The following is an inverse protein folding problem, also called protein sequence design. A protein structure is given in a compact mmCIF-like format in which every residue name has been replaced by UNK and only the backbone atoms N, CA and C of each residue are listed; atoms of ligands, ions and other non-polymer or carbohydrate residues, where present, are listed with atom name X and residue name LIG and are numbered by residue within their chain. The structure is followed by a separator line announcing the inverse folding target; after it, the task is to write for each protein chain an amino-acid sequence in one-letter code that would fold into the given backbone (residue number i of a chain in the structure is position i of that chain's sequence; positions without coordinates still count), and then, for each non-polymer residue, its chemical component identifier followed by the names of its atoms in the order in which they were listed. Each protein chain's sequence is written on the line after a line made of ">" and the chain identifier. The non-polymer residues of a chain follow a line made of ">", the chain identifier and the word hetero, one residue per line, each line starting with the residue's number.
data_IF_865361127727
#
_entry.id   IF_865361127727
#
_cell.length_a   1.000
_cell.length_b   1.000
_cell.length_c   1.000
_cell.angle_alpha   90.00
_cell.angle_beta   90.00
_cell.angle_gamma   90.00
#
_symmetry.space_group_name_H-M   'P 1'
#
loop_
_entity.id
_entity.type
_entity.pdbx_description
1 polymer ?
#
# COMPACT_ATOMS: atom_id res chain seq x y z
N UNK A 1 24.49 -14.47 1.47
CA UNK A 1 23.37 -14.54 1.37
C UNK A 1 22.52 -15.91 1.63
N UNK A 2 21.71 -16.20 2.46
CA UNK A 2 21.19 -16.88 3.00
C UNK A 2 19.78 -17.41 1.29
N UNK A 3 20.11 -18.82 0.90
CA UNK A 3 19.73 -19.18 -0.29
C UNK A 3 17.64 -19.42 -0.22
N UNK A 4 17.70 -19.58 0.93
CA UNK A 4 16.35 -20.88 1.14
C UNK A 4 15.27 -19.80 0.99
N UNK A 5 15.24 -18.06 0.70
CA UNK A 5 14.46 -17.36 1.24
C UNK A 5 13.46 -17.15 -0.24
N UNK A 6 14.91 -16.72 -1.12
CA UNK A 6 13.97 -16.45 -2.65
C UNK A 6 13.43 -17.66 -2.97
N UNK A 7 13.52 -19.08 -3.26
CA UNK A 7 13.67 -20.47 -3.61
C UNK A 7 11.67 -20.03 -2.84
N UNK A 8 11.57 -19.17 -1.79
CA UNK A 8 9.88 -19.44 -1.76
C UNK A 8 9.08 -18.55 -2.29
N UNK A 9 9.92 -17.42 -3.23
CA UNK A 9 9.24 -16.43 -3.96
C UNK A 9 7.84 -17.10 -4.84
N UNK A 10 9.05 -18.18 -6.09
CA UNK A 10 8.47 -18.67 -6.78
C UNK A 10 7.35 -19.71 -6.83
N UNK A 11 7.29 -20.23 -5.94
CA UNK A 11 6.37 -21.24 -5.30
C UNK A 11 5.24 -21.31 -4.83
N UNK A 12 4.76 -20.07 -4.99
CA UNK A 12 3.53 -19.09 -4.91
C UNK A 12 2.73 -18.63 -5.49
N UNK A 13 3.52 -17.90 -6.82
CA UNK A 13 2.24 -17.16 -7.83
C UNK A 13 2.36 -17.95 -8.61
N UNK A 14 1.69 -19.14 -8.99
CA UNK A 14 1.78 -20.02 -10.28
C UNK A 14 1.17 -21.47 -9.41
N UNK A 15 -0.74 -21.50 -9.35
CA UNK A 15 -1.34 -22.18 -9.09
C UNK A 15 -2.66 -22.07 -9.74
N UNK A 16 -2.90 -21.87 -11.04
CA UNK A 16 -4.35 -22.46 -11.89
C UNK A 16 -4.68 -23.56 -12.01
N UNK A 17 -5.90 -23.66 -11.31
CA UNK A 17 -6.13 -25.22 -11.12
C UNK A 17 -6.48 -25.76 -12.32
N UNK A 18 -6.31 -27.01 -12.16
CA UNK A 18 -6.79 -28.20 -14.04
C UNK A 18 -8.29 -28.33 -14.13
N UNK A 19 -8.86 -27.69 -14.98
CA UNK A 19 -10.05 -28.69 -15.72
C UNK A 19 -9.77 -29.20 -16.11
N UNK A 20 -10.44 -30.47 -15.46
CA UNK A 20 -10.55 -31.73 -16.89
C UNK A 20 -11.35 -31.32 -17.99
N UNK A 21 -11.10 -31.92 -19.35
CA UNK A 21 -11.53 -32.17 -20.12
C UNK A 21 -11.29 -33.20 -21.15
N UNK A 22 -12.09 -34.12 -21.66
CA UNK A 22 -12.67 -35.18 -22.36
C UNK A 22 -11.63 -34.97 -23.19
N UNK A 23 -10.83 -36.92 -24.07
CA UNK A 23 -10.07 -37.39 -24.73
C UNK A 23 -11.54 -37.25 -25.80
N UNK A 24 -11.08 -36.78 -27.34
CA UNK A 24 -11.68 -37.64 -28.43
C UNK A 24 -10.82 -37.89 -30.07
N UNK A 25 -10.24 -38.45 -29.59
CA UNK A 25 -9.44 -39.29 -30.81
C UNK A 25 -10.40 -39.30 -32.11
N UNK A 26 -9.92 -38.57 -33.07
CA UNK A 26 -10.37 -38.68 -34.52
C UNK A 26 -9.05 -38.63 -35.14
N UNK A 27 -8.56 -39.80 -35.98
CA UNK A 27 -8.09 -39.50 -37.26
C UNK A 27 -9.10 -39.61 -38.49
N UNK A 28 -8.56 -38.78 -39.28
CA UNK A 28 -8.62 -38.76 -40.89
C UNK A 28 -7.84 -37.91 -41.40
N UNK A 29 -7.87 -39.10 -42.52
CA UNK A 29 -6.85 -39.01 -43.82
C UNK A 29 -6.40 -37.87 -44.84
N UNK A 30 -5.36 -37.93 -45.20
CA UNK A 30 -4.85 -37.15 -46.68
C UNK A 30 -5.33 -37.03 -48.04
N UNK A 31 -5.71 -35.88 -48.31
CA UNK A 31 -6.32 -35.70 -49.71
C UNK A 31 -5.28 -34.66 -50.31
N UNK A 32 -4.38 -35.27 -51.01
CA UNK A 32 -3.77 -33.83 -51.47
C UNK A 32 -4.61 -33.65 -53.01
N UNK A 33 -4.82 -32.59 -53.06
CA UNK A 33 -5.37 -31.94 -54.70
C UNK A 33 -4.62 -30.62 -54.76
N UNK A 34 -3.82 -30.65 -56.03
CA UNK A 34 -3.08 -29.80 -56.55
C UNK A 34 -3.89 -28.93 -57.13
N UNK A 35 -4.03 -27.61 -57.26
CA UNK A 35 -4.82 -27.01 -58.18
C UNK A 35 -3.45 -26.22 -59.41
N UNK A 36 -3.83 -26.17 -60.64
CA UNK A 36 -3.33 -25.80 -61.53
C UNK A 36 -2.72 -23.85 -61.47
N UNK A 37 -1.44 -23.97 -62.17
CA UNK A 37 -0.69 -22.39 -61.70
C UNK A 37 -1.19 -21.41 -63.17
N UNK A 38 -1.74 -20.34 -62.07
CA UNK A 38 -2.26 -19.05 -62.55
C UNK A 38 -0.89 -18.39 -62.39
N UNK A 39 -0.62 -17.61 -64.03
CA UNK A 39 0.83 -16.82 -63.33
C UNK A 39 0.29 -15.37 -63.11
N UNK A 40 0.79 -14.86 -62.10
CA UNK A 40 0.71 -13.39 -61.20
C UNK A 40 1.86 -12.74 -61.68
N UNK A 41 1.48 -11.62 -62.47
CA UNK A 41 2.48 -10.51 -62.63
C UNK A 41 3.27 -10.28 -61.80
N UNK A 42 4.49 -9.96 -61.57
CA UNK A 42 5.18 -9.26 -60.81
C UNK A 42 4.74 -8.07 -59.82
N UNK A 43 4.58 -8.16 -58.51
CA UNK A 43 4.06 -7.01 -57.50
C UNK A 43 5.39 -6.47 -57.10
N UNK A 44 5.90 -5.05 -57.55
CA UNK A 44 6.75 -4.56 -56.70
C UNK A 44 6.75 -4.89 -55.11
N UNK A 45 8.18 -4.54 -54.47
CA UNK A 45 8.23 -5.23 -53.10
C UNK A 45 7.90 -3.81 -52.31
N UNK A 46 6.37 -3.58 -51.36
CA UNK A 46 6.41 -3.01 -50.89
C UNK A 46 6.69 -3.20 -49.42
N UNK A 47 7.52 -2.30 -49.21
CA UNK A 47 8.24 -2.07 -48.00
C UNK A 47 7.45 -2.01 -46.72
N UNK A 48 6.97 -2.97 -46.27
CA UNK A 48 6.00 -2.72 -45.42
C UNK A 48 6.68 -2.79 -43.68
N UNK A 49 7.32 -1.71 -43.74
CA UNK A 49 8.02 -1.45 -42.32
C UNK A 49 6.92 -2.03 -41.05
N UNK A 50 7.73 -3.07 -40.58
CA UNK A 50 7.06 -3.55 -39.14
C UNK A 50 6.83 -2.66 -38.33
N UNK A 51 5.41 -1.81 -38.27
CA UNK A 51 5.18 -1.66 -37.19
C UNK A 51 5.32 -1.52 -36.02
N UNK A 52 6.41 -1.58 -35.18
CA UNK A 52 7.04 -1.57 -33.88
C UNK A 52 5.89 -1.64 -32.79
N UNK A 53 5.47 -3.02 -32.42
CA UNK A 53 4.61 -3.58 -31.55
C UNK A 53 4.32 -2.33 -30.37
N UNK A 54 3.08 -1.81 -30.12
CA UNK A 54 3.30 -0.98 -28.96
C UNK A 54 4.17 -1.80 -27.66
N UNK A 55 4.97 -1.10 -27.03
CA UNK A 55 5.09 -1.69 -25.85
C UNK A 55 3.97 -2.21 -24.80
N UNK A 56 4.55 -3.56 -24.26
CA UNK A 56 3.40 -4.07 -23.62
C UNK A 56 3.22 -3.30 -22.34
N UNK A 57 1.77 -3.51 -22.30
CA UNK A 57 1.39 -2.66 -20.80
C UNK A 57 2.00 -2.28 -19.35
N UNK A 58 2.63 -2.75 -19.07
CA UNK A 58 3.40 -1.96 -17.78
C UNK A 58 2.30 -2.84 -16.57
N UNK A 59 2.50 -3.73 -15.92
CA UNK A 59 2.00 -4.39 -14.52
C UNK A 59 2.40 -4.63 -13.73
N UNK A 60 0.89 -4.46 -12.61
CA UNK A 60 2.27 -3.59 -11.41
C UNK A 60 2.78 -5.30 -10.48
N UNK A 61 3.29 -5.15 -9.97
CA UNK A 61 4.57 -5.89 -9.07
C UNK A 61 5.36 -6.28 -9.86
N UNK A 62 5.43 -6.33 -11.45
CA UNK A 62 6.77 -7.14 -12.50
C UNK A 62 8.13 -6.66 -12.70
N UNK A 63 7.97 -4.96 -12.45
CA UNK A 63 9.44 -4.58 -12.29
C UNK A 63 10.27 -5.34 -11.14
N UNK A 64 9.66 -5.28 -9.98
CA UNK A 64 9.83 -5.74 -8.92
C UNK A 64 10.69 -7.37 -8.94
N UNK A 65 9.49 -7.93 -9.10
CA UNK A 65 9.75 -9.41 -9.50
C UNK A 65 10.81 -9.82 -9.95
N UNK A 66 11.09 -9.18 -11.63
CA UNK A 66 11.80 -9.19 -12.18
C UNK A 66 13.74 -8.87 -11.89
N UNK A 67 13.13 -7.95 -11.15
CA UNK A 67 14.53 -7.71 -10.18
C UNK A 67 14.99 -8.60 -8.76
N UNK A 68 14.24 -8.99 -8.77
CA UNK A 68 14.21 -10.09 -7.24
C UNK A 68 14.83 -11.36 -8.32
N UNK A 69 14.42 -11.88 -9.52
CA UNK A 69 14.75 -13.40 -9.67
C UNK A 69 16.14 -12.70 -10.58
N UNK A 70 16.26 -11.60 -10.66
CA UNK A 70 18.23 -10.76 -11.06
C UNK A 70 18.91 -11.68 -9.98
N UNK A 71 18.51 -10.77 -8.41
CA UNK A 71 19.18 -10.84 -7.53
C UNK A 71 19.49 -12.46 -7.34
N UNK A 72 17.84 -13.47 -7.26
CA UNK A 72 18.49 -14.48 -6.95
C UNK A 72 19.64 -15.20 -8.00
N UNK A 73 19.76 -15.10 -9.13
CA UNK A 73 20.43 -15.54 -10.37
C UNK A 73 21.82 -15.42 -9.72
N UNK A 74 21.87 -14.10 -9.12
CA UNK A 74 23.34 -13.60 -8.92
C UNK A 74 23.78 -14.69 -7.43
N UNK A 75 23.33 -14.48 -6.70
CA UNK A 75 23.12 -15.23 -5.47
C UNK A 75 23.47 -16.66 -5.57
N UNK A 76 22.97 -17.42 -6.61
CA UNK A 76 23.33 -19.09 -7.14
C UNK A 76 24.36 -19.00 -8.03
N UNK A 77 24.82 -17.95 -8.36
CA UNK A 77 26.15 -18.08 -8.90
C UNK A 77 25.96 -18.54 -10.50
N UNK A 78 24.33 -17.87 -11.04
CA UNK A 78 24.10 -18.26 -12.09
C UNK A 78 24.28 -16.70 -13.37
N UNK A 79 25.62 -16.18 -13.34
CA UNK A 79 26.11 -14.93 -13.95
C UNK A 79 24.95 -14.65 -15.17
N UNK A 80 24.99 -15.81 -16.20
CA UNK A 80 24.46 -15.96 -17.35
C UNK A 80 23.23 -15.84 -17.68
N UNK A 81 22.34 -16.37 -16.38
CA UNK A 81 20.74 -15.53 -16.40
C UNK A 81 20.81 -14.58 -15.96
N UNK A 82 21.23 -14.24 -15.27
CA UNK A 82 21.46 -13.09 -14.11
C UNK A 82 21.33 -11.67 -14.72
N UNK A 83 22.27 -11.87 -15.96
CA UNK A 83 22.65 -10.75 -16.69
C UNK A 83 21.52 -10.80 -17.97
N UNK A 84 21.01 -11.66 -18.71
CA UNK A 84 20.30 -11.95 -19.41
C UNK A 84 18.67 -11.34 -18.68
N UNK A 85 18.63 -11.70 -17.39
CA UNK A 85 17.47 -11.19 -17.26
C UNK A 85 17.43 -9.46 -16.62
N UNK A 86 18.59 -9.14 -16.08
CA UNK A 86 18.75 -7.42 -15.89
C UNK A 86 19.08 -6.88 -17.20
N UNK A 87 19.25 -7.47 -18.60
CA UNK A 87 19.38 -6.73 -19.66
C UNK A 87 17.59 -6.58 -20.41
N UNK A 88 17.18 -7.76 -20.27
CA UNK A 88 15.44 -7.53 -20.34
C UNK A 88 15.08 -6.93 -19.38
N UNK A 89 15.62 -6.31 -18.12
CA UNK A 89 14.22 -5.28 -17.13
C UNK A 89 14.77 -4.18 -17.66
N UNK A 90 16.17 -3.84 -18.01
CA UNK A 90 16.15 -2.63 -18.14
C UNK A 90 15.89 -2.22 -19.99
N UNK A 91 15.76 -2.91 -20.58
CA UNK A 91 14.92 -2.99 -22.02
C UNK A 91 13.74 -2.48 -21.45
N UNK A 92 12.91 -3.33 -20.67
CA UNK A 92 11.63 -2.85 -20.93
C UNK A 92 11.15 -1.82 -20.21
N UNK A 93 12.04 -1.46 -18.71
CA UNK A 93 11.61 -0.36 -17.67
C UNK A 93 13.13 0.41 -17.60
N UNK A 94 13.52 1.17 -18.64
CA UNK A 94 14.31 2.29 -19.08
C UNK A 94 15.11 2.69 -18.31
N UNK A 95 13.49 3.38 -17.59
CA UNK A 95 13.81 4.36 -16.20
C UNK A 95 13.75 4.15 -14.80
N UNK A 96 14.21 2.56 -14.75
CA UNK A 96 14.68 1.86 -13.46
C UNK A 96 15.64 2.18 -13.08
N UNK A 97 16.43 2.83 -12.52
CA UNK A 97 17.93 3.47 -12.51
C UNK A 97 19.04 2.31 -11.69
N UNK A 98 17.95 1.73 -10.36
CA UNK A 98 18.64 0.49 -9.69
C UNK A 98 18.59 -0.49 -10.24
N UNK A 99 17.75 -0.66 -11.87
CA UNK A 99 17.91 -2.09 -12.56
C UNK A 99 19.26 -1.67 -13.07
N UNK A 100 19.52 -0.29 -14.11
CA UNK A 100 20.37 0.22 -14.65
C UNK A 100 21.74 0.03 -13.89
N UNK A 101 22.03 0.03 -12.57
CA UNK A 101 23.20 -0.05 -11.79
C UNK A 101 23.27 -1.54 -11.80
N UNK A 102 22.41 -2.44 -11.33
CA UNK A 102 22.53 -3.99 -11.02
C UNK A 102 23.14 -4.36 -12.64
N UNK A 103 22.57 -4.04 -13.43
CA UNK A 103 23.26 -4.30 -15.23
C UNK A 103 24.98 -3.73 -14.95
N UNK A 104 24.84 -2.75 -14.52
CA UNK A 104 26.33 -2.21 -15.09
C UNK A 104 27.27 -2.93 -13.86
N UNK A 105 26.62 -3.34 -12.89
CA UNK A 105 27.33 -4.35 -11.79
C UNK A 105 27.80 -5.75 -12.26
N UNK A 106 26.88 -6.79 -12.95
CA UNK A 106 26.93 -7.67 -14.04
C UNK A 106 28.13 -7.43 -14.80
N UNK A 107 27.79 -5.99 -15.82
CA UNK A 107 28.87 -5.73 -16.99
C UNK A 107 30.24 -5.76 -16.12
N UNK A 108 30.75 -5.16 -15.44
CA UNK A 108 31.94 -4.75 -14.78
C UNK A 108 32.31 -5.94 -14.03
N UNK A 109 31.79 -7.09 -13.44
CA UNK A 109 32.15 -8.47 -12.96
C UNK A 109 32.20 -9.03 -13.76
N UNK A 110 31.80 -9.40 -15.02
CA UNK A 110 32.34 -10.06 -16.35
C UNK A 110 33.89 -9.41 -16.53
N UNK A 111 33.97 -8.06 -17.08
CA UNK A 111 35.18 -7.41 -17.52
C UNK A 111 36.73 -7.55 -16.31
N UNK A 112 36.09 -7.84 -15.06
CA UNK A 112 37.42 -8.03 -14.50
C UNK A 112 38.07 -9.39 -14.58
N UNK A 113 39.46 -9.64 -14.96
CA UNK A 113 40.00 -10.80 -14.63
C UNK A 113 39.77 -11.79 -13.43
N UNK A 114 39.91 -12.78 -13.44
CA UNK A 114 39.62 -13.86 -12.34
C UNK A 114 41.05 -13.44 -11.40
N UNK A 115 40.62 -12.76 -10.28
CA UNK A 115 41.95 -12.52 -9.19
C UNK A 115 41.92 -13.91 -8.12
N UNK A 116 42.82 -14.04 -8.02
CA UNK A 116 42.59 -15.63 -7.01
C UNK A 116 41.98 -15.66 -5.84
N UNK A 117 41.66 -16.57 -5.52
CA UNK A 117 40.48 -16.90 -4.41
C UNK A 117 40.70 -16.10 -3.29
N UNK A 118 40.00 -14.92 -2.48
CA UNK A 118 39.96 -14.86 -1.38
C UNK A 118 39.27 -13.39 -0.69
N UNK A 119 39.15 -12.52 -1.85
CA UNK A 119 37.96 -11.50 -1.40
C UNK A 119 36.50 -11.45 -1.73
N UNK A 120 36.10 -10.57 -0.73
CA UNK A 120 34.75 -10.77 -0.51
C UNK A 120 34.27 -9.30 -2.09
N UNK A 121 33.00 -9.73 -2.89
CA UNK A 121 33.37 -8.62 -3.51
C UNK A 121 32.37 -7.44 -3.08
N UNK A 122 33.51 -5.83 -2.72
CA UNK A 122 33.00 -5.26 -2.25
C UNK A 122 33.13 -4.21 -3.37
N UNK A 123 32.07 -2.76 -3.53
CA UNK A 123 31.91 -2.25 -4.51
C UNK A 123 33.50 -1.20 -4.82
N UNK A 124 33.80 -1.18 -5.91
CA UNK A 124 34.87 0.03 -6.13
C UNK A 124 34.85 0.06 -7.88
N UNK A 125 33.92 0.80 -8.16
CA UNK A 125 34.76 1.70 -9.22
C UNK A 125 35.40 2.24 -8.86
N UNK A 126 36.74 3.01 -9.73
CA UNK A 126 37.90 3.44 -9.75
C UNK A 126 37.82 5.11 -9.20
N UNK A 127 38.21 5.42 -8.19
CA UNK A 127 37.76 6.56 -7.44
C UNK A 127 38.10 7.51 -7.67
N UNK A 128 38.25 7.68 -9.33
CA UNK A 128 39.79 8.57 -10.05
C UNK A 128 38.23 9.41 -11.16
N UNK A 129 37.05 8.97 -11.11
CA UNK A 129 36.17 9.34 -12.56
C UNK A 129 34.77 9.74 -12.21
N UNK A 130 34.51 9.24 -10.64
CA UNK A 130 33.01 9.69 -10.11
C UNK A 130 33.27 10.80 -9.56
N UNK A 131 32.28 11.68 -9.60
CA UNK A 131 31.87 13.42 -8.92
C UNK A 131 31.39 13.02 -7.52
N UNK A 132 31.95 13.43 -6.20
CA UNK A 132 31.39 13.17 -4.93
C UNK A 132 29.49 13.38 -5.28
N UNK A 133 28.79 14.16 -6.53
CA UNK A 133 27.25 13.78 -6.60
C UNK A 133 26.94 12.51 -7.34
N UNK A 134 27.74 11.51 -8.07
CA UNK A 134 27.75 10.84 -8.74
C UNK A 134 28.27 9.60 -7.17
N UNK A 135 28.98 9.45 -6.54
CA UNK A 135 28.89 8.63 -5.31
C UNK A 135 28.11 8.55 -4.20
N UNK A 136 26.97 9.84 -4.29
CA UNK A 136 26.43 10.25 -3.52
C UNK A 136 24.41 9.25 -4.45
N UNK A 137 24.42 9.16 -5.72
CA UNK A 137 23.32 9.32 -5.98
C UNK A 137 23.72 7.45 -6.13
N UNK A 138 24.44 7.24 -6.29
CA UNK A 138 24.89 5.41 -6.24
C UNK A 138 24.93 5.06 -4.79
N UNK A 139 25.20 5.68 -3.35
CA UNK A 139 24.76 5.40 -2.45
C UNK A 139 23.03 5.32 -2.05
N UNK A 140 22.66 5.90 -2.68
CA UNK A 140 20.61 6.37 -2.95
C UNK A 140 20.71 5.06 -3.20
N UNK A 141 20.74 4.74 -4.63
CA UNK A 141 20.69 3.74 -5.38
C UNK A 141 21.01 1.87 -4.34
N UNK A 142 21.88 2.08 -4.01
CA UNK A 142 22.29 0.71 -2.71
C UNK A 142 21.49 1.07 -1.66
N UNK A 143 21.05 2.05 -0.93
CA UNK A 143 19.74 1.93 -0.26
C UNK A 143 18.57 1.50 -0.16
N UNK A 144 18.53 1.90 -1.59
CA UNK A 144 16.78 1.15 -2.41
C UNK A 144 17.40 -0.45 -2.65
N UNK A 145 18.21 -0.79 -2.87
CA UNK A 145 18.82 -2.27 -3.29
C UNK A 145 18.42 -2.94 -1.86
N UNK A 146 19.17 -2.64 -0.84
CA UNK A 146 19.00 -3.32 0.70
C UNK A 146 17.56 -2.64 1.20
N UNK A 147 16.99 -2.06 0.85
CA UNK A 147 15.12 -2.01 1.57
C UNK A 147 14.68 -3.06 0.98
N UNK A 148 14.84 -3.11 -0.42
CA UNK A 148 13.93 -4.15 -1.12
C UNK A 148 14.56 -5.49 -1.06
N UNK A 149 15.42 -5.61 -0.60
CA UNK A 149 16.22 -7.06 -0.05
C UNK A 149 15.58 -7.35 1.24
N UNK A 150 15.89 -6.41 2.06
CA UNK A 150 14.88 -6.74 3.71
C UNK A 150 13.93 -6.86 3.61
N UNK A 151 12.94 -5.76 2.81
CA UNK A 151 11.66 -6.45 3.08
C UNK A 151 11.27 -7.90 2.42
N UNK A 152 12.01 -8.18 1.54
CA UNK A 152 12.40 -9.52 1.27
C UNK A 152 12.35 -10.97 2.28
N UNK A 153 13.37 -10.58 2.82
CA UNK A 153 13.92 -11.68 4.03
C UNK A 153 13.00 -11.08 5.88
N UNK A 154 12.50 -10.17 5.28
CA UNK A 154 11.04 -9.49 6.28
C UNK A 154 9.79 -9.77 6.08
N UNK A 155 9.65 -10.76 5.02
CA UNK A 155 8.19 -11.01 4.58
C UNK A 155 7.18 -11.04 5.44
N UNK A 156 5.75 -10.96 5.49
CA UNK A 156 4.61 -10.84 6.23
C UNK A 156 4.79 -12.55 6.16
N UNK A 157 4.55 -12.99 7.35
CA UNK A 157 3.91 -14.78 7.60
C UNK A 157 2.80 -14.52 6.97
N UNK A 158 2.71 -16.01 6.11
CA UNK A 158 1.24 -16.02 5.48
C UNK A 158 0.02 -15.46 6.40
N UNK A 159 -1.13 -15.47 6.23
CA UNK A 159 -2.16 -15.07 6.89
C UNK A 159 -2.07 -14.47 8.23
N UNK A 160 -0.79 -13.30 8.05
CA UNK A 160 -0.95 -11.67 9.12
C UNK A 160 -1.55 -11.14 8.56
N UNK A 161 -1.92 -10.42 9.90
CA UNK A 161 -2.27 -9.00 9.69
C UNK A 161 -1.42 -7.92 10.75
N UNK A 162 -1.40 -6.27 9.76
CA UNK A 162 -1.01 -5.45 10.73
C UNK A 162 -1.98 -5.77 12.10
N UNK A 163 -0.98 -5.01 13.10
CA UNK A 163 -1.83 -5.19 14.30
C UNK A 163 -3.15 -4.26 14.79
N UNK A 164 -2.79 -2.87 14.10
CA UNK A 164 -3.86 -2.12 14.23
C UNK A 164 -4.77 -2.18 13.57
N UNK A 165 -4.91 -3.33 12.47
CA UNK A 165 -6.55 -3.86 11.76
C UNK A 165 -7.24 -4.76 12.77
N UNK A 166 -8.12 -4.51 13.47
CA UNK A 166 -9.31 -5.26 14.69
C UNK A 166 -9.90 -5.65 14.15
N UNK A 167 -11.25 -4.69 12.95
CA UNK A 167 -12.14 -5.33 12.75
C UNK A 167 -12.22 -4.06 11.34
N UNK A 168 -12.75 -5.02 10.27
CA UNK A 168 -12.50 -3.94 8.90
C UNK A 168 -14.57 -4.15 8.86
N UNK A 169 -15.44 -2.95 8.55
CA UNK A 169 -16.53 -3.71 7.75
C UNK A 169 -16.27 -3.75 6.28
N UNK A 170 -17.30 -5.01 5.93
CA UNK A 170 -17.69 -5.33 4.80
C UNK A 170 -17.77 -4.18 3.59
N UNK A 171 -18.16 -3.23 4.23
CA UNK A 171 -18.43 -2.07 3.26
C UNK A 171 -17.07 -1.19 3.03
N UNK A 172 -15.28 -1.26 3.77
CA UNK A 172 -13.96 -1.50 3.26
C UNK A 172 -14.02 -2.42 2.58
N UNK A 173 -13.70 -2.30 1.49
CA UNK A 173 -13.28 -3.67 0.72
C UNK A 173 -11.88 -3.71 0.51
N UNK A 174 -11.53 -2.61 0.93
CA UNK A 174 -9.89 -2.97 1.19
C UNK A 174 -9.55 -2.06 2.06
N UNK A 175 -7.79 -2.26 2.87
CA UNK A 175 -6.74 -1.43 3.48
C UNK A 175 -5.59 -1.35 2.99
N UNK A 176 -4.83 -0.73 3.83
CA UNK A 176 -3.45 -0.11 3.19
C UNK A 176 -2.80 -0.27 4.12
N UNK A 177 -1.22 -0.99 4.38
CA UNK A 177 -0.52 -0.41 5.10
C UNK A 177 0.83 -0.26 4.89
N UNK A 178 1.39 0.78 5.50
CA UNK A 178 2.65 1.28 5.11
C UNK A 178 3.74 1.42 6.51
N UNK A 179 5.02 0.52 5.92
CA UNK A 179 6.01 -0.11 6.70
C UNK A 179 7.38 0.96 6.42
N UNK A 180 7.40 1.86 7.20
CA UNK A 180 8.43 2.92 6.46
C UNK A 180 9.75 2.51 6.60
N UNK A 181 9.99 1.57 7.66
CA UNK A 181 11.40 1.18 8.23
C UNK A 181 11.50 0.05 6.84
N UNK A 182 10.66 -0.55 5.86
CA UNK A 182 10.77 -1.53 5.12
C UNK A 182 10.78 -0.82 3.63
N UNK A 183 10.21 0.86 3.85
CA UNK A 183 10.16 1.12 2.44
C UNK A 183 8.51 0.33 1.62
N UNK A 184 8.14 -0.13 1.85
CA UNK A 184 7.15 -0.73 1.73
C UNK A 184 5.88 -0.60 1.82
N UNK A 185 4.50 -0.47 1.00
CA UNK A 185 3.09 -0.20 1.37
C UNK A 185 2.47 -1.82 0.76
N UNK A 186 1.62 -2.30 1.83
CA UNK A 186 0.99 -3.63 1.71
C UNK A 186 -0.71 -3.37 0.90
N UNK A 187 -0.95 -3.91 0.28
CA UNK A 187 -2.43 -3.63 0.09
C UNK A 187 -3.36 -4.95 0.35
N UNK A 188 -4.17 -4.64 1.38
CA UNK A 188 -5.05 -5.97 1.44
C UNK A 188 -6.46 -5.92 0.87
N UNK A 189 -6.83 -7.10 0.65
CA UNK A 189 -8.69 -7.23 0.28
C UNK A 189 -9.44 -7.88 1.55
N UNK A 190 -10.56 -6.98 1.76
CA UNK A 190 -11.07 -7.53 3.37
C UNK A 190 -12.49 -8.56 2.42
N UNK A 191 -12.05 -9.87 2.66
CA UNK A 191 -12.77 -10.91 2.41
C UNK A 191 -13.88 -11.25 3.81
N UNK A 192 -15.32 -11.83 3.41
CA UNK A 192 -15.61 -12.83 4.64
C UNK A 192 -14.75 -13.25 5.67
N UNK A 193 -13.84 -14.03 4.73
CA UNK A 193 -12.91 -14.62 6.06
C UNK A 193 -12.03 -13.91 6.68
N UNK A 194 -12.01 -12.30 6.28
CA UNK A 194 -11.00 -11.69 7.28
C UNK A 194 -10.26 -10.82 6.09
N UNK A 195 -8.88 -10.06 6.52
CA UNK A 195 -7.69 -9.93 5.74
C UNK A 195 -7.05 -10.49 5.15
N UNK A 196 -7.18 -10.09 3.47
CA UNK A 196 -6.00 -10.97 2.50
C UNK A 196 -4.71 -10.05 1.76
N UNK A 197 -3.67 -10.18 2.61
CA UNK A 197 -2.74 -9.55 1.50
C UNK A 197 -2.78 -9.93 0.44
N UNK A 198 -3.33 -9.16 -0.89
CA UNK A 198 -3.08 -9.29 -2.08
C UNK A 198 -2.19 -8.67 -3.12
N UNK A 199 -1.27 -7.68 -2.31
CA UNK A 199 0.09 -7.44 -3.45
C UNK A 199 0.74 -6.25 -1.87
N UNK A 200 2.07 -6.70 -2.39
CA UNK A 200 3.12 -5.40 -1.58
C UNK A 200 4.33 -4.68 -2.62
N UNK A 201 4.28 -3.89 -2.14
CA UNK A 201 5.06 -2.25 -3.76
C UNK A 201 5.81 -1.89 -2.88
N UNK A 202 6.92 -1.54 -2.96
CA UNK A 202 8.18 -0.59 -2.71
C UNK A 202 7.70 0.73 -2.45
N UNK A 203 7.93 1.62 -1.74
CA UNK A 203 7.21 2.86 -1.37
C UNK A 203 8.29 4.22 -0.64
N UNK A 204 8.00 4.61 -1.54
CA UNK A 204 8.92 6.18 -1.11
C UNK A 204 8.56 7.06 0.09
N UNK A 205 9.09 7.67 1.25
CA UNK A 205 8.69 8.05 2.10
C UNK A 205 9.57 9.57 2.11
N UNK A 206 8.91 10.37 3.26
CA UNK A 206 9.46 11.65 3.53
C UNK A 206 11.38 11.62 3.11
N UNK A 207 11.62 12.74 2.93
CA UNK A 207 13.47 12.94 2.94
C UNK A 207 13.84 13.22 4.24
N UNK A 208 13.12 13.96 5.03
CA UNK A 208 13.79 13.86 6.58
C UNK A 208 12.91 12.70 7.75
N UNK A 209 12.40 11.64 6.88
CA UNK A 209 11.69 10.04 7.94
C UNK A 209 10.39 10.51 7.88
N UNK A 210 9.99 10.73 9.13
CA UNK A 210 8.57 10.28 9.29
C UNK A 210 7.97 10.83 11.09
N UNK A 211 7.30 10.72 11.54
CA UNK A 211 6.13 11.51 12.41
C UNK A 211 6.24 13.10 12.02
N UNK A 212 5.97 12.94 10.80
CA UNK A 212 5.21 14.14 10.74
C UNK A 212 4.66 15.33 11.69
N UNK A 213 4.85 16.98 12.04
CA UNK A 213 4.87 17.62 13.37
C UNK A 213 4.36 19.39 12.63
N UNK A 214 5.15 19.58 11.78
CA UNK A 214 4.73 20.99 11.25
C UNK A 214 4.81 21.08 9.77
N UNK A 215 3.73 21.75 9.30
CA UNK A 215 3.99 22.37 7.67
C UNK A 215 5.98 22.33 7.09
N UNK A 216 6.16 22.07 5.78
CA UNK A 216 7.18 22.04 5.56
C UNK A 216 8.78 20.98 6.12
N UNK A 217 8.57 20.51 6.89
CA UNK A 217 8.93 19.40 7.73
C UNK A 217 9.60 18.20 7.28
N UNK A 218 9.05 18.01 6.09
CA UNK A 218 9.50 16.73 4.73
C UNK A 218 9.24 15.32 5.57
N UNK A 219 8.31 15.70 6.31
CA UNK A 219 8.17 13.89 7.10
C UNK A 219 7.08 12.99 6.74
N UNK A 220 6.72 11.60 6.51
CA UNK A 220 5.52 11.19 6.32
C UNK A 220 4.88 11.13 7.61
N UNK A 221 3.61 11.00 7.62
CA UNK A 221 2.69 11.58 8.93
C UNK A 221 2.74 9.92 9.45
N UNK A 222 2.78 9.30 10.69
CA UNK A 222 2.23 8.13 11.13
C UNK A 222 0.98 8.34 11.78
N UNK A 223 0.21 7.25 12.36
CA UNK A 223 -1.17 7.01 12.37
C UNK A 223 -2.29 6.36 11.53
N UNK A 224 -3.53 6.46 11.31
CA UNK A 224 -4.46 6.05 11.07
C UNK A 224 -5.24 6.81 10.29
N UNK A 225 -4.68 6.94 8.65
CA UNK A 225 -5.61 7.51 8.00
C UNK A 225 -6.62 6.79 7.05
N UNK A 226 -7.16 7.95 6.56
CA UNK A 226 -8.51 7.35 5.37
C UNK A 226 -7.98 7.97 3.92
N UNK A 227 -8.31 7.68 2.90
CA UNK A 227 -8.32 7.61 1.67
C UNK A 227 -9.91 8.76 1.27
N UNK A 228 -9.33 10.41 1.06
CA UNK A 228 -10.36 11.27 0.77
C UNK A 228 -11.11 11.12 -0.31
N UNK A 229 -10.10 11.23 -1.40
CA UNK A 229 -10.32 11.20 -3.04
C UNK A 229 -9.76 10.25 -3.84
N UNK A 230 -9.63 10.39 -5.19
CA UNK A 230 -8.82 10.12 -6.22
C UNK A 230 -8.76 11.42 -7.00
N UNK A 231 -7.16 11.82 -7.32
CA UNK A 231 -6.94 13.01 -8.63
C UNK A 231 -6.51 12.37 -9.55
N UNK A 232 -7.07 12.30 -10.56
CA UNK A 232 -6.68 11.99 -11.94
C UNK A 232 -5.53 12.57 -12.24
N UNK A 233 -4.46 11.71 -12.70
CA UNK A 233 -3.26 12.29 -13.56
C UNK A 233 -3.70 14.22 -14.78
N UNK A 234 -4.61 13.90 -15.11
CA UNK A 234 -5.08 15.48 -16.02
C UNK A 234 -4.55 16.16 -15.40
N UNK A 235 -5.05 16.46 -14.30
CA UNK A 235 -5.68 17.24 -12.99
C UNK A 235 -4.14 17.73 -11.93
N UNK A 236 -3.40 16.70 -12.34
CA UNK A 236 -1.83 16.91 -11.37
C UNK A 236 -0.60 17.55 -12.02
N UNK A 237 0.25 18.05 -11.95
CA UNK A 237 1.52 17.98 -12.21
C UNK A 237 1.75 16.63 -12.68
N UNK A 238 3.14 16.19 -13.60
CA UNK A 238 3.60 15.53 -14.09
C UNK A 238 4.56 14.24 -12.76
N UNK A 239 4.96 15.40 -12.23
CA UNK A 239 5.70 15.15 -10.50
C UNK A 239 4.66 13.75 -9.98
N UNK A 240 3.40 13.93 -10.19
CA UNK A 240 2.43 13.02 -9.13
C UNK A 240 2.38 11.38 -10.07
N UNK A 241 2.52 11.42 -11.14
CA UNK A 241 2.69 10.33 -12.38
C UNK A 241 1.42 10.13 -12.79
N UNK A 242 1.22 8.64 -12.26
CA UNK A 242 -0.13 8.49 -12.95
C UNK A 242 -1.86 8.83 -12.15
N UNK A 243 -1.19 9.74 -11.00
CA UNK A 243 -2.30 10.18 -9.63
C UNK A 243 -2.17 10.44 -8.58
N UNK A 244 -3.53 10.69 -7.55
CA UNK A 244 -2.33 10.56 -6.57
C UNK A 244 -4.48 10.09 -5.86
N UNK A 245 -4.03 9.45 -4.49
CA UNK A 245 -4.98 9.44 -3.18
C UNK A 245 -4.74 10.26 -2.29
N UNK A 246 -5.44 11.20 -2.10
CA UNK A 246 -5.09 12.37 -0.81
C UNK A 246 -5.58 11.84 0.40
N UNK A 247 -5.13 11.55 1.54
CA UNK A 247 -5.20 11.10 2.66
C UNK A 247 -5.54 12.94 3.35
N UNK A 248 -6.23 12.09 4.64
CA UNK A 248 -7.20 12.82 5.50
C UNK A 248 -6.07 13.44 6.98
N UNK A 249 -4.78 13.89 6.15
CA UNK A 249 -3.76 14.17 7.51
C UNK A 249 -3.88 15.67 7.07
N UNK A 250 -4.07 16.39 8.28
CA UNK A 250 -4.07 16.16 9.48
C UNK A 250 -5.20 15.75 9.89
N UNK A 251 -5.42 14.74 10.56
CA UNK A 251 -6.49 13.82 10.94
C UNK A 251 -6.91 14.87 12.18
N UNK A 252 -8.40 14.44 13.19
CA UNK A 252 -8.20 14.96 14.56
C UNK A 252 -7.37 14.58 15.13
N UNK A 253 -6.79 13.68 15.51
CA UNK A 253 -6.00 12.82 16.47
C UNK A 253 -4.82 13.91 16.37
N UNK A 254 -3.95 13.99 15.00
CA UNK A 254 -2.99 14.94 14.96
C UNK A 254 -3.59 16.40 15.23
N UNK A 255 -4.47 16.95 14.62
CA UNK A 255 -5.15 18.18 15.10
C UNK A 255 -5.17 17.90 17.12
N UNK A 256 -5.40 17.17 17.61
CA UNK A 256 -5.66 17.82 18.93
C UNK A 256 -4.50 17.82 19.45
N UNK A 257 -2.97 17.16 18.77
CA UNK A 257 -1.91 17.27 19.09
C UNK A 257 -0.60 18.29 18.66
N UNK A 258 -1.46 19.56 18.22
CA UNK A 258 -1.36 20.72 17.09
C UNK A 258 -0.35 20.52 16.07
N UNK A 259 -0.30 19.21 15.22
CA UNK A 259 0.15 19.07 14.10
C UNK A 259 -0.39 19.64 13.04
N UNK A 260 0.22 20.41 12.35
CA UNK A 260 0.24 21.37 10.83
C UNK A 260 0.70 20.58 9.67
N UNK A 261 -0.02 21.54 8.79
CA UNK A 261 0.24 20.87 7.08
C UNK A 261 -0.73 20.07 6.45
N UNK A 262 -0.49 19.90 5.49
CA UNK A 262 -1.45 19.64 4.59
C UNK A 262 -0.74 18.26 3.38
N UNK A 263 -1.62 17.99 2.49
CA UNK A 263 -1.14 17.78 1.20
C UNK A 263 -0.47 16.22 0.74
N UNK A 264 -0.56 15.38 2.05
CA UNK A 264 0.08 14.02 2.33
C UNK A 264 -0.60 12.90 1.35
N UNK A 265 0.04 13.00 0.41
CA UNK A 265 -0.97 11.43 -0.68
C UNK A 265 -0.11 10.34 -1.14
N UNK A 266 -0.83 9.17 -1.35
CA UNK A 266 -0.49 8.02 -1.84
C UNK A 266 -0.30 8.49 -3.46
N UNK A 267 0.80 8.65 -4.39
CA UNK A 267 1.06 8.54 -5.66
C UNK A 267 1.99 8.37 -6.21
N UNK A 268 2.00 9.05 -7.79
CA UNK A 268 3.36 8.57 -8.61
C UNK A 268 4.65 8.65 -8.31
N UNK A 269 5.18 8.36 -9.85
CA UNK A 269 6.30 8.76 -9.60
C UNK A 269 6.50 9.69 -11.29
N UNK A 270 7.40 10.54 -11.66
CA UNK A 270 7.72 11.26 -12.60
C UNK A 270 7.57 10.48 -13.95
N UNK A 271 7.70 10.83 -15.02
CA UNK A 271 7.52 9.89 -16.16
C UNK A 271 9.02 9.39 -16.67
N UNK A 272 10.12 10.46 -16.27
CA UNK A 272 11.25 9.69 -16.46
C UNK A 272 12.15 8.79 -14.93
N UNK A 273 11.17 8.43 -14.68
CA UNK A 273 11.73 7.56 -12.84
C UNK A 273 10.85 6.97 -12.74
N UNK A 274 11.37 5.73 -13.13
CA UNK A 274 10.50 4.39 -12.41
C UNK A 274 9.92 4.43 -10.95
N UNK A 275 11.23 4.94 -10.09
CA UNK A 275 11.12 4.39 -8.71
C UNK A 275 11.78 5.66 -7.89
N UNK A 276 11.07 5.61 -6.64
CA UNK A 276 11.94 7.56 -6.22
C UNK A 276 12.85 6.47 -5.24
N UNK A 277 13.91 7.39 -4.64
CA UNK A 277 14.82 7.18 -3.56
C UNK A 277 14.04 6.44 -2.11
N UNK A 278 14.45 5.62 -1.12
CA UNK A 278 13.67 5.27 -0.34
C UNK A 278 12.78 6.13 0.66
N UNK A 279 14.12 7.73 1.16
CA UNK A 279 13.48 8.74 1.62
C UNK A 279 13.54 9.90 0.62
N UNK A 280 12.50 10.36 -0.20
CA UNK A 280 12.56 11.91 -1.16
C UNK A 280 11.47 12.56 -1.36
N UNK A 281 10.51 12.29 -1.14
CA UNK A 281 9.22 12.92 -1.21
C UNK A 281 8.88 13.89 0.22
N UNK A 282 8.43 15.13 -0.01
CA UNK A 282 8.08 16.28 1.40
C UNK A 282 6.90 15.42 2.55
N UNK A 283 6.83 14.88 2.41
CA UNK A 283 5.82 13.70 3.12
C UNK A 283 5.04 12.78 2.70
N UNK A 284 4.81 12.58 1.02
CA UNK A 284 3.62 11.74 0.48
C UNK A 284 4.41 10.34 0.30
N UNK A 285 3.72 9.45 0.45
CA UNK A 285 4.10 8.02 -0.14
C UNK A 285 4.23 7.47 -1.62
N UNK A 286 5.34 7.70 -2.16
CA UNK A 286 5.20 7.70 -3.71
C UNK A 286 5.65 6.46 -4.22
N UNK A 287 4.94 5.80 -4.87
CA UNK A 287 4.72 4.47 -5.76
C UNK A 287 5.02 4.31 -7.25
N UNK A 288 5.56 2.98 -7.82
CA UNK A 288 6.16 3.18 -9.02
C UNK A 288 4.33 3.36 -9.31
N UNK A 289 4.36 4.13 -10.94
CA UNK A 289 3.19 4.28 -11.70
C UNK A 289 2.40 3.16 -12.10
N UNK A 290 2.62 1.81 -12.48
CA UNK A 290 1.87 0.57 -12.61
C UNK A 290 1.16 -0.34 -10.88
N UNK A 291 2.10 0.10 -9.93
CA UNK A 291 1.69 0.00 -8.78
C UNK A 291 0.73 0.77 -8.61
N UNK A 292 1.11 2.14 -8.13
CA UNK A 292 -0.35 3.06 -8.27
C UNK A 292 -1.18 3.14 -8.57
N UNK A 293 -1.36 2.71 -10.17
CA UNK A 293 -2.42 2.59 -10.94
C UNK A 293 -3.55 1.11 -10.68
N UNK A 294 -2.87 0.08 -9.91
CA UNK A 294 -3.48 -0.90 -9.13
C UNK A 294 -4.21 -0.28 -7.79
N UNK A 295 -3.85 0.25 -7.28
CA UNK A 295 -4.15 1.00 -6.04
C UNK A 295 -5.27 2.23 -6.68
N UNK A 296 -5.26 2.98 -7.37
CA UNK A 296 -6.05 4.05 -8.11
C UNK A 296 -7.39 2.97 -8.62
N UNK A 297 -7.02 1.77 -9.16
CA UNK A 297 -8.41 1.17 -9.49
C UNK A 297 -9.12 0.20 -8.45
N UNK A 298 -8.58 0.10 -7.55
CA UNK A 298 -8.84 -0.56 -6.70
C UNK A 298 -10.11 0.01 -5.02
N UNK A 299 -8.77 0.77 -4.88
CA UNK A 299 -9.23 1.64 -3.28
C UNK A 299 -10.03 2.31 -3.42
N UNK A 300 -11.05 2.69 -2.19
CA UNK A 300 -12.37 3.65 -2.60
C UNK A 300 -11.82 4.36 -1.29
N UNK A 301 -12.71 5.91 -1.73
CA UNK A 301 -13.18 6.58 -0.55
C UNK A 301 -13.28 5.95 0.68
N UNK A 302 -13.13 6.80 2.04
CA UNK A 302 -12.59 6.14 3.22
C UNK A 302 -12.19 4.55 3.18
N UNK A 303 -11.40 4.41 2.41
CA UNK A 303 -10.42 3.58 2.41
C UNK A 303 -8.96 3.26 3.62
N UNK A 304 -9.10 2.87 4.85
CA UNK A 304 -7.97 2.74 5.89
C UNK A 304 -6.78 2.92 5.48
N UNK A 305 -5.87 3.85 5.83
CA UNK A 305 -4.45 3.24 5.53
C UNK A 305 -3.64 3.42 6.81
N UNK A 306 -2.80 2.81 7.42
CA UNK A 306 -1.93 3.02 8.22
C UNK A 306 -0.95 2.75 8.04
N UNK A 307 -0.20 4.05 8.60
CA UNK A 307 1.25 4.19 8.31
C UNK A 307 1.98 4.38 9.85
N UNK A 308 3.08 3.29 10.07
CA UNK A 308 4.02 3.36 10.85
C UNK A 308 5.61 2.89 10.88
N UNK A 309 6.13 3.44 12.01
CA UNK A 309 7.54 3.23 11.75
C UNK A 309 7.93 1.87 11.47
N UNK A 310 6.96 0.93 11.79
CA UNK A 310 7.25 -0.76 11.55
C UNK A 310 6.12 -1.48 11.91
N UNK A 311 5.85 -2.23 11.04
CA UNK A 311 4.58 -3.05 11.15
C UNK A 311 4.89 -4.31 11.92
N UNK A 312 3.46 -4.36 13.10
CA UNK A 312 3.77 -5.34 13.72
C UNK A 312 2.82 -6.25 13.09
N UNK A 313 3.61 -7.77 12.93
CA UNK A 313 2.53 -8.76 11.85
C UNK A 313 1.91 -9.82 12.81
N UNK A 314 0.73 -9.80 13.08
CA UNK A 314 -0.03 -10.80 13.90
C UNK A 314 -0.83 -11.51 13.77
N UNK A 315 -1.62 -12.98 14.29
CA UNK A 315 -2.78 -14.02 13.46
C UNK A 315 -3.45 -13.19 13.57
N UNK A 316 -4.75 -13.20 12.87
CA UNK A 316 -5.91 -12.80 13.16
C UNK A 316 -6.66 -12.64 14.22
N UNK A 317 -6.27 -13.83 14.50
CA UNK A 317 -7.58 -14.24 16.10
C UNK A 317 -6.51 -13.72 17.43
N UNK A 318 -5.44 -13.36 16.74
CA UNK A 318 -4.77 -12.56 18.03
C UNK A 318 -5.30 -10.88 18.51
N UNK A 319 -6.33 -10.54 17.65
CA UNK A 319 -6.36 -8.86 17.83
C UNK A 319 -7.91 -9.44 18.18
N UNK A 320 -8.66 -10.82 18.79
CA UNK A 320 -10.24 -11.02 19.08
C UNK A 320 -10.16 -10.48 20.41
N UNK A 321 -9.43 -10.64 21.18
CA UNK A 321 -9.42 -9.97 23.39
C UNK A 321 -9.57 -8.75 23.06
N UNK A 322 -9.12 -7.64 22.17
CA UNK A 322 -8.70 -6.31 22.14
C UNK A 322 -9.98 -6.13 21.22
N UNK A 323 -10.35 -6.64 20.42
CA UNK A 323 -11.87 -6.40 19.50
C UNK A 323 -12.90 -6.55 20.08
N UNK A 324 -13.16 -7.81 21.12
CA UNK A 324 -14.24 -7.92 21.85
C UNK A 324 -14.04 -6.80 23.60
N UNK A 325 -13.05 -6.49 23.59
CA UNK A 325 -13.24 -5.22 24.68
C UNK A 325 -13.64 -4.15 24.36
N UNK A 326 -12.80 -3.48 23.24
CA UNK A 326 -13.08 -2.46 22.95
C UNK A 326 -15.29 -2.22 22.05
N UNK A 327 -15.69 -3.54 21.36
CA UNK A 327 -16.97 -3.38 21.29
C UNK A 327 -17.72 -3.36 22.37
N UNK A 328 -17.35 -4.37 23.39
CA UNK A 328 -18.18 -3.85 25.09
C UNK A 328 -18.36 -2.12 25.43
N UNK A 329 -17.15 -1.54 25.08
CA UNK A 329 -17.02 -0.04 25.41
C UNK A 329 -18.21 0.35 24.44
N UNK A 330 -17.91 0.34 23.25
CA UNK A 330 -18.45 0.89 22.10
C UNK A 330 -20.18 0.61 22.42
N UNK A 331 -20.53 -0.57 22.69
CA UNK A 331 -21.99 -1.27 23.12
C UNK A 331 -22.54 -0.27 24.46
N UNK A 332 -21.68 -0.18 25.33
CA UNK A 332 -22.35 0.36 26.81
C UNK A 332 -22.24 1.94 26.76
N UNK A 333 -21.56 2.57 25.45
CA UNK A 333 -21.66 4.01 25.04
C UNK A 333 -22.95 4.11 24.21
N UNK A 334 -23.29 2.95 23.23
CA UNK A 334 -24.67 3.39 22.57
C UNK A 334 -25.66 2.66 23.71
N UNK A 335 -25.45 2.24 24.44
CA UNK A 335 -26.84 1.82 25.28
C UNK A 335 -26.89 3.05 25.98
N UNK A 336 -25.85 4.10 26.54
CA UNK A 336 -25.78 5.34 27.14
C UNK A 336 -26.55 6.12 26.22
N UNK A 337 -26.46 6.32 25.01
CA UNK A 337 -26.81 7.45 24.41
C UNK A 337 -28.64 7.30 23.99
N UNK A 338 -28.86 5.61 23.84
CA UNK A 338 -30.08 5.20 23.92
C UNK A 338 -30.99 5.60 24.76
N UNK A 339 -30.51 5.62 26.52
CA UNK A 339 -30.99 5.78 27.09
C UNK A 339 -31.50 7.65 27.61
N UNK A 340 -30.96 8.37 26.22
CA UNK A 340 -30.76 10.00 26.07
C UNK A 340 -30.24 10.55 27.58
N UNK A 341 -29.53 9.89 28.69
CA UNK A 341 -29.05 10.51 29.48
C UNK A 341 -27.69 11.06 29.67
N UNK A 342 -27.85 12.79 29.86
CA UNK A 342 -26.07 13.68 29.26
C UNK A 342 -25.49 13.02 30.23
N UNK A 343 -25.79 13.04 32.00
CA UNK A 343 -24.67 12.65 32.82
C UNK A 343 -23.91 11.19 32.58
N UNK A 344 -24.97 10.19 32.17
CA UNK A 344 -24.13 9.04 31.40
C UNK A 344 -23.48 8.88 29.92
N UNK A 345 -23.87 9.47 29.63
CA UNK A 345 -23.20 9.78 28.11
C UNK A 345 -21.88 10.96 28.66
N UNK A 346 -21.60 11.41 29.20
CA UNK A 346 -20.46 12.64 30.03
C UNK A 346 -19.27 11.94 29.85
N UNK A 347 -19.44 10.27 30.90
CA UNK A 347 -17.92 9.66 31.28
C UNK A 347 -17.58 9.18 29.66
N UNK A 348 -18.01 8.88 28.89
CA UNK A 348 -17.45 8.49 27.42
C UNK A 348 -16.89 9.87 26.17
N UNK A 349 -16.95 10.76 27.10
CA UNK A 349 -16.45 12.29 26.49
C UNK A 349 -15.30 12.97 27.12
N UNK A 350 -14.22 13.26 26.46
CA UNK A 350 -12.99 13.68 27.21
C UNK A 350 -13.93 15.64 27.59
N UNK A 351 -12.67 15.80 28.44
CA UNK A 351 -12.90 17.72 28.54
C UNK A 351 -12.65 18.01 27.31
N UNK A 352 -11.88 17.85 26.84
CA UNK A 352 -11.25 18.48 25.53
C UNK A 352 -12.18 18.32 24.20
N UNK A 353 -12.96 17.58 24.47
CA UNK A 353 -13.64 16.85 23.17
C UNK A 353 -14.10 18.23 21.97
N UNK A 354 -13.91 17.93 20.78
CA UNK A 354 -14.10 18.61 19.35
C UNK A 354 -15.14 17.81 18.87
N UNK A 355 -16.16 18.42 18.54
CA UNK A 355 -16.97 17.51 17.01
C UNK A 355 -16.78 18.12 16.07
N UNK A 356 -16.81 17.47 14.54
CA UNK A 356 -16.47 17.78 13.41
C UNK A 356 -17.33 19.36 13.46
N UNK A 357 -18.64 19.69 13.73
CA UNK A 357 -19.64 20.77 13.61
C UNK A 357 -18.55 22.05 14.84
N UNK A 358 -17.92 21.94 15.27
CA UNK A 358 -16.78 22.90 16.55
C UNK A 358 -17.60 23.43 17.28
N UNK A 359 -19.15 22.46 17.65
CA UNK A 359 -19.82 22.48 18.30
C UNK A 359 -19.27 22.02 20.04
N UNK A 360 -19.29 22.79 21.35
CA UNK A 360 -19.03 22.92 22.64
C UNK A 360 -19.64 21.45 23.28
N UNK A 361 -18.55 20.52 24.01
CA UNK A 361 -19.02 19.37 24.27
C UNK A 361 -20.42 19.10 25.20
N UNK A 362 -20.98 20.17 25.91
CA UNK A 362 -22.52 20.83 26.46
C UNK A 362 -23.42 20.36 25.50
N UNK A 363 -23.19 21.16 24.55
CA UNK A 363 -24.23 21.17 23.86
C UNK A 363 -24.24 20.12 22.56
N UNK A 364 -23.23 19.34 22.30
CA UNK A 364 -23.24 17.97 21.54
C UNK A 364 -24.01 17.15 22.91
N UNK A 365 -23.41 16.92 23.29
CA UNK A 365 -24.34 16.00 24.60
C UNK A 365 -25.78 16.13 24.72
N UNK A 366 -25.91 17.19 24.89
CA UNK A 366 -27.61 17.77 25.27
C UNK A 366 -28.08 17.43 23.53
N UNK A 367 -27.78 17.54 22.42
CA UNK A 367 -27.97 17.07 21.05
C UNK A 367 -28.16 15.60 20.99
N UNK A 368 -27.15 14.94 21.50
CA UNK A 368 -27.05 13.45 21.42
C UNK A 368 -28.23 12.80 22.67
N UNK A 369 -28.47 13.59 23.42
CA UNK A 369 -29.26 13.03 24.24
C UNK A 369 -30.86 13.37 23.59
N UNK A 370 -31.71 14.38 23.41
CA UNK A 370 -32.62 14.74 22.56
C UNK A 370 -33.01 14.26 21.43
N UNK A 371 -31.83 14.23 20.79
CA UNK A 371 -31.70 13.09 19.46
C UNK A 371 -32.54 11.86 20.22
N UNK A 372 -32.16 11.23 20.57
CA UNK A 372 -32.52 9.65 21.15
C UNK A 372 -33.91 9.56 22.35
N UNK A 373 -34.30 11.01 23.06
CA UNK A 373 -35.65 10.93 23.37
C UNK A 373 -36.76 10.92 22.36
N UNK A 374 -36.11 11.93 20.96
CA UNK A 374 -36.89 11.96 19.58
C UNK A 374 -37.16 10.89 19.02
N UNK A 375 -36.28 9.95 18.69
CA UNK A 375 -36.04 8.87 18.15
C UNK A 375 -36.69 7.91 19.35
N UNK A 376 -37.61 7.57 19.62
CA UNK A 376 -38.37 6.37 20.35
C UNK A 376 -38.18 5.16 19.57
N UNK A 377 -37.25 5.01 18.32
CA UNK A 377 -36.86 3.55 17.67
C UNK A 377 -35.34 3.76 18.00
N UNK A 378 -35.53 2.13 18.22
CA UNK A 378 -33.87 1.45 18.59
C UNK A 378 -33.17 1.76 17.63
N UNK A 379 -31.80 2.14 17.78
CA UNK A 379 -30.63 2.55 16.84
C UNK A 379 -29.82 1.37 17.26
N UNK A 380 -29.30 0.87 16.41
CA UNK A 380 -28.23 -0.17 16.07
C UNK A 380 -26.89 0.08 14.98
N UNK A 381 -25.79 0.22 15.88
CA UNK A 381 -24.98 0.11 15.06
C UNK A 381 -24.33 -0.81 14.08
N UNK A 382 -23.93 -0.33 13.09
CA UNK A 382 -23.95 -2.01 12.17
C UNK A 382 -22.43 -1.18 11.08
N UNK A 383 -22.13 -2.16 10.12
CA UNK A 383 -21.07 -2.22 9.61
C UNK A 383 -19.64 -1.55 10.49
N UNK A 384 -19.39 -2.15 11.31
CA UNK A 384 -18.25 -1.56 12.61
C UNK A 384 -16.81 -1.77 12.00
N UNK A 385 -16.17 -0.76 11.80
CA UNK A 385 -14.68 -0.42 11.63
C UNK A 385 -14.06 -0.21 12.93
N UNK A 386 -12.59 -1.12 13.29
CA UNK A 386 -11.57 -0.51 14.58
C UNK A 386 -10.48 -0.71 14.47
N UNK A 387 -9.67 0.38 14.51
CA UNK A 387 -8.72 0.64 14.16
C UNK A 387 -7.57 1.13 14.68
N UNK A 388 -6.96 0.45 15.69
CA UNK A 388 -6.02 0.62 16.78
C UNK A 388 -4.64 1.27 16.54
N UNK A 389 -4.48 2.51 17.18
CA UNK A 389 -2.49 3.16 17.05
C UNK A 389 -2.54 3.35 18.37
N UNK A 390 -1.62 2.91 18.63
CA UNK A 390 -0.44 3.25 19.93
C UNK A 390 0.98 3.52 19.47
N UNK A 391 1.34 5.07 20.19
CA UNK A 391 2.42 5.25 20.10
C UNK A 391 2.36 5.84 21.75
N UNK A 392 2.54 7.17 22.42
CA UNK A 392 2.86 7.67 23.16
C UNK A 392 1.34 7.79 24.10
N UNK A 393 0.51 7.65 23.49
CA UNK A 393 -0.84 7.37 24.08
C UNK A 393 -1.66 5.85 23.21
N UNK A 394 -2.96 5.81 23.67
CA UNK A 394 -3.26 4.28 23.08
C UNK A 394 -4.72 5.05 22.59
N UNK A 395 -4.63 5.02 20.93
CA UNK A 395 -6.21 5.41 20.19
C UNK A 395 -6.75 4.61 19.84
N UNK A 396 -8.26 4.97 19.87
CA UNK A 396 -9.21 3.60 18.65
C UNK A 396 -9.95 4.58 17.56
N UNK A 397 -9.60 4.42 16.25
CA UNK A 397 -10.64 4.75 15.85
C UNK A 397 -11.28 4.40 14.88
N UNK A 398 -12.98 4.54 15.21
CA UNK A 398 -14.03 4.09 14.96
C UNK A 398 -14.70 4.39 13.83
N UNK A 399 -15.17 3.85 12.91
CA UNK A 399 -16.49 4.10 12.12
C UNK A 399 -17.29 2.67 12.33
N UNK A 400 -18.85 3.61 11.87
CA UNK A 400 -19.66 2.79 12.24
C UNK A 400 -20.97 3.38 11.39
N UNK A 401 -22.22 2.83 10.59
CA UNK A 401 -23.17 3.11 10.59
C UNK A 401 -24.53 3.13 11.46
N UNK A 402 -24.85 4.18 11.94
CA UNK A 402 -26.03 4.29 12.53
C UNK A 402 -27.21 3.84 12.19
N UNK A 403 -27.91 2.97 12.22
CA UNK A 403 -29.41 2.58 11.40
C UNK A 403 -30.36 2.18 12.17
N UNK A 404 -32.20 3.58 12.05
CA UNK A 404 -32.88 3.12 12.93
C UNK A 404 -33.28 1.72 12.73
N UNK A 405 -33.80 1.37 13.33
CA UNK A 405 -34.52 0.38 13.14
C UNK A 405 -35.61 0.28 12.05
N UNK A 406 -36.07 -1.03 11.25
CA UNK A 406 -36.85 -0.32 10.06
C UNK A 406 -36.35 0.53 8.61
N UNK A 407 -34.72 1.11 8.88
CA UNK A 407 -34.23 1.94 7.70
C UNK A 407 -33.53 1.13 7.01
N UNK A 408 -33.39 1.16 5.69
CA UNK A 408 -32.00 0.10 4.97
C UNK A 408 -30.98 1.05 4.71
N UNK A 409 -31.00 2.25 5.36
CA UNK A 409 -29.47 2.96 5.89
C UNK A 409 -29.19 4.58 6.48
N UNK A 410 -28.01 4.52 7.01
CA UNK A 410 -28.15 5.48 8.17
C UNK A 410 -26.98 6.11 7.88
N UNK A 411 -26.48 6.94 9.21
CA UNK A 411 -25.69 8.25 8.74
C UNK A 411 -24.35 7.14 9.31
N UNK A 412 -23.22 7.09 8.50
CA UNK A 412 -21.82 7.08 8.77
C UNK A 412 -21.29 7.76 9.89
N UNK A 413 -20.44 7.43 11.38
CA UNK A 413 -19.74 8.31 11.93
C UNK A 413 -19.05 7.96 11.79
N UNK A 414 -17.89 8.29 12.55
CA UNK A 414 -16.30 7.99 13.03
C UNK A 414 -15.82 8.81 14.08
N UNK A 415 -15.53 7.97 15.00
CA UNK A 415 -14.87 8.82 16.26
C UNK A 415 -13.71 8.43 16.81
N UNK A 416 -13.26 9.08 17.45
CA UNK A 416 -11.93 8.99 17.78
C UNK A 416 -11.61 9.11 19.55
N UNK A 417 -11.47 7.81 19.79
CA UNK A 417 -11.08 7.38 21.53
C UNK A 417 -10.39 7.25 21.67
N UNK A 418 -9.24 8.21 22.80
CA UNK A 418 -7.76 7.86 23.66
C UNK A 418 -8.73 7.07 25.02
N UNK A 419 -7.48 6.22 25.30
CA UNK A 419 -7.21 5.45 26.73
C UNK A 419 -6.62 6.88 27.68
N UNK A 420 -7.32 6.68 28.44
CA UNK A 420 -6.64 7.58 29.97
C UNK A 420 -7.45 6.39 31.33
N UNK A 421 -6.31 6.40 31.83
CA UNK A 421 -5.69 4.84 32.71
C UNK A 421 -6.55 3.82 31.82
N UNK A 422 -8.15 3.32 32.73
CA UNK A 422 -8.52 1.92 32.27
C UNK A 422 -9.59 2.28 31.39
N UNK A 423 -10.36 3.63 31.24
CA UNK A 423 -11.00 4.14 30.45
C UNK A 423 -11.16 5.00 28.61
N UNK A 424 -12.04 4.43 27.75
CA UNK A 424 -11.91 4.62 26.62
C UNK A 424 -12.74 5.85 26.80
N UNK A 425 -12.66 7.28 26.03
CA UNK A 425 -12.95 8.44 26.15
C UNK A 425 -12.83 8.52 24.43
N UNK A 426 -13.92 9.58 24.13
CA UNK A 426 -14.43 9.88 22.85
C UNK A 426 -13.55 11.74 23.10
N UNK A 427 -12.62 11.80 22.16
CA UNK A 427 -12.18 13.13 21.67
C UNK A 427 -12.55 13.76 20.89
N UNK A 428 -12.80 13.15 19.68
CA UNK A 428 -13.09 13.65 18.63
C UNK A 428 -14.41 12.98 17.86
N UNK A 429 -15.88 13.36 17.30
CA UNK A 429 -16.58 12.81 16.82
C UNK A 429 -17.71 13.62 15.55
N UNK A 430 -17.57 12.93 14.27
CA UNK A 430 -18.00 13.47 12.93
C UNK A 430 -19.18 12.35 12.06
N UNK A 431 -19.73 13.09 11.32
CA UNK A 431 -20.47 11.89 10.08
C UNK A 431 -19.29 11.82 9.20
N UNK A 432 -19.29 11.07 8.64
CA UNK A 432 -18.53 10.73 7.24
C UNK A 432 -19.42 10.63 6.24
N UNK A 433 -18.94 11.67 5.05
CA UNK A 433 -20.08 11.65 3.75
C UNK A 433 -19.41 10.94 2.61
#
# INVERSE_FOLDING_TARGET
>A
MDMDVISRYFSRSGRAGPGAALAATLAALLVVHTPPATAQQPSKPTNKASKKAPPAALVDGQAESRLLEVYQSISQGQHRQALAGAEALVRDYPNFQLAQLVLGDLWAARARPAQPTGAVPGAHLPSNLASATDNKNLDVLREESRRRLQALHARPPANTIPAQFLTLSPRQRHAVAVDASRSRLYLFENTPDGLRLVADYYASVGKLGIDKYVEGDQRTPIGVYFITSRLDPSTLRDFYGAGALPLNYPNPLDQSRGKTGSGIWLHGTPPHQFARAPQATDGCVALANPDLERLLRTVERSTPVVIAPELRWVAPHSVDTARQQFDTVLQAWSDAKAQGDVQSLQRFYTADFKSASQQPRQQWLTKLASTSTQQSKEVELKDKSYLHWRDASETMVVTFGEVTKGERSGTTRRQYWKRQGDQWQIFYEGVIS
#
